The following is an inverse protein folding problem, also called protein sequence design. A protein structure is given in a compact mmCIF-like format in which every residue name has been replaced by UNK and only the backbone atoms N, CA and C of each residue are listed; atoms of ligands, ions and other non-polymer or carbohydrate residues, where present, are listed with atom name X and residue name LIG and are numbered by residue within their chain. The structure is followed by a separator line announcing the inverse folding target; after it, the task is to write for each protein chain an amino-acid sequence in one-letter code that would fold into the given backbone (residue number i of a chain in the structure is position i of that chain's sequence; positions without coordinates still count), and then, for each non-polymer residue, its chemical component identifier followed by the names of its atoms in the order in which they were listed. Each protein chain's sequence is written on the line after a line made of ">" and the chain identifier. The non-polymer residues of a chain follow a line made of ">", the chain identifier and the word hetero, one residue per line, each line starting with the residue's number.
data_IF_428426084272
#
_entry.id   IF_428426084272
#
_cell.length_a   1.000
_cell.length_b   1.000
_cell.length_c   1.000
_cell.angle_alpha   90.00
_cell.angle_beta   90.00
_cell.angle_gamma   90.00
#
_symmetry.space_group_name_H-M   'P 1'
#
loop_
_entity.id
_entity.type
_entity.pdbx_description
1 polymer ?
#
# COMPACT_ATOMS: atom_id res chain seq x y z
N UNK A 1 6.73 2.12 -62.01
CA UNK A 1 7.32 2.04 -60.53
C UNK A 1 6.72 3.16 -59.86
N UNK A 2 5.87 2.93 -59.02
CA UNK A 2 4.99 3.17 -57.82
C UNK A 2 5.55 4.31 -57.05
N UNK A 3 4.99 5.26 -56.92
CA UNK A 3 5.38 6.39 -56.29
C UNK A 3 4.14 6.64 -55.32
N UNK A 4 4.45 5.77 -54.38
CA UNK A 4 3.57 5.63 -52.74
C UNK A 4 3.83 7.44 -52.18
N UNK A 5 2.40 8.16 -52.61
CA UNK A 5 2.25 9.48 -51.38
C UNK A 5 1.75 8.46 -50.58
N UNK A 6 2.70 8.49 -49.52
CA UNK A 6 2.46 7.79 -47.96
C UNK A 6 1.48 9.17 -47.58
N UNK A 7 0.22 9.22 -47.14
CA UNK A 7 -0.46 10.02 -46.85
C UNK A 7 -0.22 9.87 -45.83
N UNK A 8 0.28 10.92 -45.15
CA UNK A 8 0.85 11.57 -43.56
C UNK A 8 -0.77 11.78 -43.15
N UNK A 9 -1.22 11.77 -41.88
CA UNK A 9 -2.13 11.85 -40.89
C UNK A 9 -3.02 10.71 -40.53
N UNK A 10 -2.38 10.11 -39.25
CA UNK A 10 -3.70 9.57 -38.24
C UNK A 10 -2.33 9.43 -37.15
N UNK A 11 -3.21 10.01 -36.06
CA UNK A 11 -3.61 10.14 -34.32
C UNK A 11 -1.88 10.45 -33.82
N UNK A 12 -2.27 11.82 -33.87
CA UNK A 12 -1.99 12.04 -32.11
C UNK A 12 -2.90 12.00 -31.34
N UNK A 13 -2.54 10.36 -31.05
CA UNK A 13 -2.91 9.79 -29.80
C UNK A 13 -2.73 10.76 -28.17
N UNK A 14 -3.34 11.66 -27.59
CA UNK A 14 -2.73 12.21 -26.65
C UNK A 14 -2.68 11.02 -25.11
N UNK A 15 -1.35 10.53 -25.43
CA UNK A 15 -0.95 10.36 -24.15
C UNK A 15 -1.74 10.90 -22.90
N UNK A 16 -2.43 10.50 -22.03
CA UNK A 16 -2.95 10.27 -21.11
C UNK A 16 -2.14 9.60 -20.30
N UNK A 17 -0.84 10.01 -20.02
CA UNK A 17 -0.25 9.46 -18.91
C UNK A 17 -1.48 9.51 -17.75
N UNK A 18 -1.92 8.33 -17.50
CA UNK A 18 -2.50 7.67 -16.11
C UNK A 18 -1.43 7.71 -15.25
N UNK A 19 -1.02 8.97 -14.33
CA UNK A 19 -0.24 8.67 -13.45
C UNK A 19 -0.73 7.37 -12.98
N UNK A 20 -0.26 6.05 -12.57
CA UNK A 20 -0.20 5.08 -12.00
C UNK A 20 0.31 5.89 -10.51
N UNK A 21 -0.12 6.59 -9.80
CA UNK A 21 0.45 6.72 -8.65
C UNK A 21 0.18 5.46 -7.88
N UNK A 22 1.07 4.86 -7.90
CA UNK A 22 0.86 3.40 -6.93
C UNK A 22 0.26 3.79 -5.73
N UNK A 23 -1.32 3.69 -5.71
CA UNK A 23 -1.92 3.84 -4.97
C UNK A 23 -1.23 3.50 -3.19
N UNK A 24 -0.97 4.57 -2.20
CA UNK A 24 -0.73 4.27 -1.17
C UNK A 24 -1.19 3.59 -0.65
N UNK A 25 -0.24 1.87 -0.63
CA UNK A 25 -1.41 0.83 0.09
C UNK A 25 -0.61 0.93 1.63
N UNK A 26 -1.50 0.46 2.55
CA UNK A 26 -1.05 0.54 3.85
C UNK A 26 -1.39 -1.09 4.32
N UNK A 27 -0.19 -1.36 5.45
CA UNK A 27 0.02 -2.70 5.75
C UNK A 27 0.39 -2.75 7.50
N UNK A 28 -0.84 -3.20 7.93
CA UNK A 28 -0.48 -3.47 9.30
C UNK A 28 0.14 -4.96 9.69
N UNK A 29 1.61 -4.53 10.45
CA UNK A 29 2.52 -5.37 10.85
C UNK A 29 2.50 -5.27 12.04
N UNK A 30 3.02 -6.45 12.69
CA UNK A 30 3.40 -6.88 14.15
C UNK A 30 4.95 -6.68 13.75
N UNK A 31 5.44 -5.79 14.88
CA UNK A 31 6.48 -5.53 14.87
C UNK A 31 7.75 -6.07 16.33
N UNK A 32 8.30 -7.17 16.63
CA UNK A 32 8.87 -7.88 17.45
C UNK A 32 9.75 -6.63 18.19
N UNK A 33 10.32 -5.78 17.52
CA UNK A 33 11.53 -5.06 17.39
C UNK A 33 10.65 -4.03 19.13
N UNK A 34 9.58 -3.20 18.24
CA UNK A 34 9.14 -2.46 18.98
C UNK A 34 8.04 -2.78 20.22
N UNK A 35 7.63 -4.54 19.70
CA UNK A 35 6.42 -4.65 20.57
C UNK A 35 5.12 -4.04 20.44
N UNK A 36 5.00 -4.06 19.07
CA UNK A 36 4.01 -3.19 18.43
C UNK A 36 3.23 -3.29 17.64
N UNK A 37 2.06 -2.89 16.52
CA UNK A 37 1.54 -3.04 15.12
C UNK A 37 1.89 -1.67 14.85
N UNK A 38 2.15 -1.59 13.75
CA UNK A 38 2.86 -0.43 13.05
C UNK A 38 2.09 -0.77 11.57
N UNK A 39 1.84 0.59 10.82
CA UNK A 39 1.15 0.86 9.74
C UNK A 39 2.27 1.04 8.92
N UNK A 40 2.45 0.16 7.88
CA UNK A 40 3.88 0.54 6.82
C UNK A 40 3.05 0.85 5.74
N UNK A 41 3.81 1.88 4.49
CA UNK A 41 3.28 1.88 3.35
C UNK A 41 4.40 0.93 2.09
N UNK A 42 5.22 0.46 2.81
CA UNK A 42 6.10 -0.97 2.21
C UNK A 42 5.54 -1.93 2.45
N UNK A 43 5.78 -2.98 1.06
CA UNK A 43 5.27 -4.31 1.38
C UNK A 43 6.11 -5.05 2.11
N UNK A 44 5.82 -5.60 3.02
CA UNK A 44 6.25 -6.23 4.63
C UNK A 44 6.99 -7.61 4.14
N UNK A 45 8.25 -7.79 4.60
CA UNK A 45 8.72 -9.23 4.58
C UNK A 45 8.63 -10.11 5.52
N UNK A 46 7.59 -11.22 5.83
CA UNK A 46 7.89 -11.57 7.25
C UNK A 46 9.27 -12.40 7.31
N UNK A 47 9.72 -13.14 8.28
CA UNK A 47 10.69 -14.17 8.21
C UNK A 47 10.91 -14.47 9.57
N UNK A 48 11.39 -15.44 9.56
CA UNK A 48 11.29 -16.61 11.19
C UNK A 48 12.44 -15.62 11.97
N UNK A 49 13.77 -14.58 11.41
CA UNK A 49 14.95 -14.72 12.24
C UNK A 49 14.45 -12.48 12.01
N UNK A 50 13.55 -11.92 11.58
CA UNK A 50 13.32 -10.86 11.51
C UNK A 50 12.00 -10.68 12.21
N UNK A 51 12.42 -8.84 12.16
CA UNK A 51 11.59 -8.43 13.16
C UNK A 51 10.39 -8.41 13.02
N UNK A 52 9.53 -8.39 11.94
CA UNK A 52 7.97 -8.09 11.47
C UNK A 52 7.42 -10.11 11.74
N UNK A 53 6.92 -10.54 12.23
CA UNK A 53 6.52 -11.82 12.62
C UNK A 53 4.89 -11.83 12.13
N UNK A 54 4.05 -10.65 11.76
CA UNK A 54 3.24 -11.22 10.87
C UNK A 54 2.81 -9.78 9.95
N UNK A 55 1.68 -10.07 8.94
CA UNK A 55 1.18 -8.89 8.21
C UNK A 55 0.26 -9.08 7.77
N UNK A 56 -0.79 -7.67 8.18
CA UNK A 56 -2.05 -8.10 7.08
C UNK A 56 -2.63 -7.04 6.26
N UNK A 57 -2.98 -6.95 5.28
CA UNK A 57 -3.36 -5.42 4.15
C UNK A 57 -3.30 -6.58 3.00
N UNK A 58 -2.53 -5.62 1.86
CA UNK A 58 -2.60 -3.89 1.43
C UNK A 58 -3.81 -4.07 1.85
N UNK A 59 -4.09 -2.55 2.41
CA UNK A 59 -5.31 -1.82 2.43
C UNK A 59 -5.23 -0.22 1.69
N UNK A 60 -6.41 0.17 1.12
CA UNK A 60 -6.37 0.97 0.20
C UNK A 60 -6.29 2.64 0.79
N UNK A 61 -6.59 1.94 1.94
CA UNK A 61 -6.60 3.71 2.93
C UNK A 61 -5.44 3.39 4.35
N UNK A 62 -5.29 4.65 4.97
CA UNK A 62 -4.29 4.58 6.11
C UNK A 62 -5.78 4.31 6.99
N UNK A 63 -7.19 4.37 7.28
CA UNK A 63 -8.28 4.69 8.06
C UNK A 63 -8.79 2.80 7.79
N UNK A 64 -9.23 2.37 6.81
CA UNK A 64 -8.89 0.89 7.15
C UNK A 64 -8.19 0.22 7.66
N UNK A 65 -6.83 0.44 7.51
CA UNK A 65 -5.91 -0.29 8.40
C UNK A 65 -5.56 0.21 9.62
N UNK A 66 -5.96 1.65 10.36
CA UNK A 66 -5.95 1.56 11.49
C UNK A 66 -7.60 0.84 12.19
N UNK A 67 -8.62 0.72 11.27
CA UNK A 67 -9.71 0.02 11.46
C UNK A 67 -9.80 -1.57 11.90
N UNK A 68 -8.28 -2.37 10.74
CA UNK A 68 -7.77 -3.93 10.94
C UNK A 68 -6.77 -3.80 12.14
N UNK A 69 -6.33 -2.57 12.34
CA UNK A 69 -5.40 -2.84 13.38
C UNK A 69 -6.29 -3.03 14.92
N UNK A 70 -6.92 -2.03 15.23
CA UNK A 70 -7.66 -2.21 16.33
C UNK A 70 -8.71 -3.48 16.22
N UNK A 71 -8.94 -4.25 15.24
CA UNK A 71 -9.52 -5.59 15.24
C UNK A 71 -8.98 -6.83 15.04
N UNK A 72 -7.37 -7.11 15.14
CA UNK A 72 -6.49 -7.52 15.05
C UNK A 72 -5.97 -7.76 16.50
N UNK A 73 -6.20 -9.00 17.36
CA UNK A 73 -6.02 -9.61 18.50
C UNK A 73 -4.77 -9.47 19.09
N UNK A 74 -3.33 -9.36 18.00
CA UNK A 74 -2.06 -9.75 18.06
C UNK A 74 -1.95 -8.31 18.56
N UNK A 75 -2.50 -7.42 18.39
CA UNK A 75 -2.21 -5.71 18.33
C UNK A 75 -3.01 -5.56 19.66
N UNK A 76 -2.20 -4.77 20.35
CA UNK A 76 -2.65 -3.93 21.69
C UNK A 76 -3.31 -3.09 21.31
N UNK A 77 -4.68 -2.52 21.88
CA UNK A 77 -5.42 -1.90 21.97
C UNK A 77 -5.11 -1.04 22.38
N UNK A 78 -4.75 -0.35 22.19
CA UNK A 78 -4.26 1.34 22.75
C UNK A 78 -5.67 2.53 23.06
N UNK A 79 -6.41 1.97 22.26
CA UNK A 79 -7.89 2.81 22.58
C UNK A 79 -8.33 2.13 24.47
N UNK A 80 -7.42 2.50 25.49
CA UNK A 80 -7.74 2.68 26.67
C UNK A 80 -6.91 3.72 27.46
N UNK A 81 -6.20 4.92 26.77
CA UNK A 81 -6.03 6.25 27.01
C UNK A 81 -6.55 7.37 26.46
N UNK A 82 -7.89 7.58 26.62
CA UNK A 82 -8.62 8.97 26.27
C UNK A 82 -9.05 9.66 27.26
N UNK A 83 -8.19 10.76 28.16
CA UNK A 83 -8.61 11.93 28.72
C UNK A 83 -8.91 11.78 30.04
N UNK A 84 -8.53 11.74 31.24
CA UNK A 84 -8.90 13.03 31.88
C UNK A 84 -7.08 13.64 32.46
#
# INVERSE_FOLDING_TARGET
>A
MRRAVLTAALLGVTASAGMAEDPDLFWVVGNRATNRCEIVTSNPVISIMGDIWFASGPFKSKDDAKLARSTINACQNKDMTQED
#
